data_IF_722215044729
#
_entry.id   IF_722215044729
#
_cell.length_a   1.000
_cell.length_b   1.000
_cell.length_c   1.000
_cell.angle_alpha   90.00
_cell.angle_beta   90.00
_cell.angle_gamma   90.00
#
_symmetry.space_group_name_H-M   'P 1'
#
loop_
_entity.id
_entity.type
_entity.pdbx_description
1 polymer ?
#
# COMPACT_ATOMS: atom_id res chain seq x y z
N UNK A 1 0.33 1.60 -14.00
CA UNK A 1 1.20 0.91 -12.46
C UNK A 1 1.56 2.08 -11.76
N UNK A 2 1.30 1.84 -10.21
CA UNK A 2 1.53 2.91 -9.11
C UNK A 2 2.91 2.27 -8.30
N UNK A 3 3.82 3.21 -7.70
CA UNK A 3 4.10 2.65 -6.49
C UNK A 3 4.16 3.43 -5.53
N UNK A 4 3.93 3.08 -4.37
CA UNK A 4 3.73 4.36 -3.16
C UNK A 4 4.68 3.90 -1.30
N UNK A 5 5.03 4.39 -1.22
CA UNK A 5 6.83 4.39 0.00
C UNK A 5 6.22 5.12 0.92
N UNK A 6 6.24 4.40 2.17
CA UNK A 6 5.42 4.88 3.27
C UNK A 6 7.09 4.26 4.04
N UNK A 7 7.47 5.35 4.82
CA UNK A 7 8.74 5.30 5.34
C UNK A 7 8.72 5.84 7.14
N UNK A 8 8.92 4.80 8.08
CA UNK A 8 8.87 4.88 9.70
C UNK A 8 10.72 5.34 9.94
N UNK A 9 11.11 7.00 9.79
CA UNK A 9 12.22 6.95 10.24
C UNK A 9 12.64 6.46 11.32
N UNK A 10 11.99 6.50 12.24
CA UNK A 10 12.23 6.01 14.08
C UNK A 10 12.88 4.57 13.94
N UNK A 11 11.73 3.65 13.21
CA UNK A 11 12.15 2.47 13.14
C UNK A 11 12.94 1.92 11.56
N UNK A 12 13.17 2.87 11.03
CA UNK A 12 13.99 2.85 9.40
C UNK A 12 13.06 1.52 8.56
N UNK A 13 11.88 2.01 9.30
CA UNK A 13 11.08 0.66 8.14
C UNK A 13 10.72 1.19 6.65
N UNK A 14 10.61 0.44 5.88
CA UNK A 14 10.02 1.18 4.58
C UNK A 14 8.96 -0.15 4.16
N UNK A 15 7.74 0.67 3.77
CA UNK A 15 6.51 -0.29 3.32
C UNK A 15 6.22 -0.09 2.05
N UNK A 16 5.72 -0.56 0.98
CA UNK A 16 5.32 -0.30 -0.24
C UNK A 16 3.78 -0.75 -0.80
N UNK A 17 3.37 0.23 -1.10
CA UNK A 17 2.10 -0.18 -1.95
C UNK A 17 2.07 -0.47 -3.53
N UNK A 18 1.87 -1.44 -4.05
CA UNK A 18 2.26 -1.24 -5.53
C UNK A 18 0.67 -1.95 -6.21
N UNK A 19 0.97 -1.22 -7.14
CA UNK A 19 -1.11 -1.11 -7.48
C UNK A 19 -0.97 -1.08 -9.30
N UNK A 20 -1.68 -2.57 -9.89
CA UNK A 20 -1.82 -2.39 -11.41
C UNK A 20 -3.30 -1.49 -11.67
N UNK A 21 -3.46 -0.79 -12.41
CA UNK A 21 -4.66 -0.31 -13.27
C UNK A 21 -5.69 -1.13 -13.65
N UNK A 22 -4.39 -1.61 -14.48
CA UNK A 22 -5.25 -2.36 -15.42
C UNK A 22 -6.12 -3.72 -14.58
N UNK A 23 -5.77 -4.67 -13.82
CA UNK A 23 -6.39 -5.58 -13.38
C UNK A 23 -7.35 -4.55 -11.75
N UNK A 24 -7.04 -3.53 -11.37
CA UNK A 24 -7.56 -2.76 -10.38
C UNK A 24 -6.77 -3.85 -8.88
N UNK A 25 -5.84 -3.75 -8.94
CA UNK A 25 -5.51 -4.95 -8.20
C UNK A 25 -4.21 -4.29 -7.44
N UNK A 26 -4.14 -4.58 -5.86
CA UNK A 26 -2.90 -3.49 -5.34
C UNK A 26 -2.75 -4.92 -3.90
N UNK A 27 -1.31 -4.66 -3.83
CA UNK A 27 -0.28 -5.42 -3.43
C UNK A 27 0.53 -4.30 -2.11
N UNK A 28 0.60 -4.78 -0.57
CA UNK A 28 1.09 -4.24 0.28
C UNK A 28 2.71 -5.17 0.62
N UNK A 29 3.89 -4.54 0.62
CA UNK A 29 5.04 -5.45 0.78
C UNK A 29 4.89 -4.91 2.08
N UNK A 30 5.95 -5.71 3.33
CA UNK A 30 6.23 -5.22 4.44
C UNK A 30 5.00 -4.21 5.28
N UNK A 31 3.86 -4.54 4.87
CA UNK A 31 2.86 -3.83 5.84
C UNK A 31 3.02 -3.70 7.56
N UNK A 32 2.95 -2.59 8.30
CA UNK A 32 3.06 -2.16 9.27
C UNK A 32 1.88 -3.07 10.07
N UNK A 33 1.74 -3.07 11.33
CA UNK A 33 0.33 -4.23 11.67
C UNK A 33 -0.60 -2.96 11.72
N UNK A 34 -0.30 -2.01 11.76
CA UNK A 34 -1.78 -1.12 11.31
C UNK A 34 -2.00 -0.86 9.81
N UNK A 35 -2.73 -1.66 9.38
CA UNK A 35 -2.71 -1.26 7.71
C UNK A 35 -3.82 -0.46 7.27
N UNK A 36 -4.62 0.22 8.36
CA UNK A 36 -5.73 1.05 7.65
C UNK A 36 -5.38 2.38 6.71
N UNK A 37 -4.32 2.76 6.76
CA UNK A 37 -3.27 4.12 6.07
C UNK A 37 -3.82 3.55 4.23
N UNK A 38 -2.96 2.19 4.35
CA UNK A 38 -2.99 1.33 3.06
C UNK A 38 -4.08 1.05 2.48
N UNK A 39 -5.21 0.37 3.36
CA UNK A 39 -5.81 0.11 2.59
C UNK A 39 -7.29 1.52 2.65
N UNK A 40 -7.43 2.69 3.07
CA UNK A 40 -7.54 3.27 2.63
C UNK A 40 -7.11 4.33 1.29
N UNK A 41 -5.72 4.76 1.11
CA UNK A 41 -5.46 4.84 0.17
C UNK A 41 -5.36 3.65 -0.95
N UNK A 42 -5.43 2.64 -0.74
CA UNK A 42 -6.30 1.63 -1.72
C UNK A 42 -7.59 1.90 -2.75
N UNK A 43 -8.85 2.13 -1.43
CA UNK A 43 -9.61 2.67 -1.84
C UNK A 43 -9.87 4.02 -2.54
N UNK A 44 -9.10 5.57 -2.25
CA UNK A 44 -9.15 6.19 -2.64
C UNK A 44 -8.86 6.43 -4.18
N UNK A 45 -7.76 5.32 -4.48
CA UNK A 45 -7.52 4.89 -6.13
C UNK A 45 -7.99 4.17 -6.52
N UNK A 46 -9.67 3.83 -6.05
CA UNK A 46 -10.43 2.65 -6.87
C UNK A 46 -9.69 0.80 -6.77
N UNK A 47 -8.80 1.12 -5.92
CA UNK A 47 -8.06 -0.74 -6.30
C UNK A 47 -8.73 -1.85 -5.07
N UNK A 48 -8.72 -3.18 -5.31
CA UNK A 48 -9.05 -4.10 -4.42
C UNK A 48 -7.78 -4.39 -4.15
N UNK A 49 -7.40 -4.14 -2.54
CA UNK A 49 -6.19 -4.59 -1.78
C UNK A 49 -6.33 -5.93 -2.00
N UNK A 50 -5.38 -6.95 -1.76
CA UNK A 50 -5.04 -8.17 -0.91
C UNK A 50 -3.80 -8.01 0.36
N UNK A 51 -4.75 -7.55 1.53
CA UNK A 51 -3.40 -7.41 2.16
C UNK A 51 -2.55 -9.22 2.97
#
# INVERSE_FOLDING_TARGET
>A
MILQQYYIECLSHASYLIGDETTRRAVVVDPRRDITEYLTDAERTDWRSKA
#
